data_IF_289189972670
#
_entry.id   IF_289189972670
#
_cell.length_a   1.000
_cell.length_b   1.000
_cell.length_c   1.000
_cell.angle_alpha   90.00
_cell.angle_beta   90.00
_cell.angle_gamma   90.00
#
_symmetry.space_group_name_H-M   'P 1'
#
loop_
_entity.id
_entity.type
_entity.pdbx_description
1 polymer ?
#
# COMPACT_ATOMS: atom_id res chain seq x y z
N UNK A 1 4.93 -10.79 -20.17
CA UNK A 1 6.19 -11.17 -18.61
C UNK A 1 4.84 -11.11 -17.86
N UNK A 2 5.29 -12.25 -16.32
CA UNK A 2 4.96 -12.06 -15.30
C UNK A 2 5.48 -11.15 -14.55
N UNK A 3 4.66 -10.28 -13.85
CA UNK A 3 5.22 -9.42 -12.71
C UNK A 3 5.20 -9.82 -11.02
N UNK A 4 6.69 -9.96 -10.81
CA UNK A 4 7.51 -10.61 -9.77
C UNK A 4 7.19 -9.74 -8.44
N UNK A 5 5.99 -10.03 -7.43
CA UNK A 5 5.79 -9.27 -6.82
C UNK A 5 6.45 -9.50 -4.74
N UNK A 6 7.17 -10.74 -5.69
CA UNK A 6 7.97 -11.59 -3.97
C UNK A 6 9.20 -11.41 -4.02
N UNK A 7 9.82 -10.43 -4.96
CA UNK A 7 11.27 -10.54 -5.04
C UNK A 7 12.03 -9.86 -3.74
N UNK A 8 13.40 -10.93 -3.78
CA UNK A 8 13.32 -10.65 -2.38
C UNK A 8 14.14 -9.80 -1.75
N UNK A 9 14.79 -8.61 -2.58
CA UNK A 9 15.26 -7.36 -2.89
C UNK A 9 14.09 -6.15 -1.71
N UNK A 10 13.23 -6.51 -2.25
CA UNK A 10 11.93 -5.57 -2.33
C UNK A 10 11.46 -5.79 -0.48
N UNK A 11 11.76 -7.32 0.14
CA UNK A 11 10.69 -7.61 1.10
C UNK A 11 11.35 -7.00 2.29
N UNK A 12 10.41 -6.37 3.08
CA UNK A 12 11.25 -6.28 4.98
C UNK A 12 10.20 -6.99 5.42
N UNK A 13 10.75 -7.41 6.56
CA UNK A 13 9.70 -8.46 7.39
C UNK A 13 9.96 -7.88 9.42
N UNK A 14 8.56 -7.22 9.69
CA UNK A 14 8.52 -7.18 11.40
C UNK A 14 7.68 -8.40 12.05
N UNK A 15 8.09 -8.76 13.26
CA UNK A 15 6.99 -9.28 14.37
C UNK A 15 7.06 -8.32 15.52
N UNK A 16 7.20 -6.89 15.62
CA UNK A 16 7.15 -6.39 16.49
C UNK A 16 5.77 -5.59 16.95
N UNK A 17 5.10 -5.39 17.93
CA UNK A 17 3.51 -4.84 17.85
C UNK A 17 3.66 -3.89 17.65
N UNK A 18 4.44 -2.99 17.19
CA UNK A 18 4.35 -1.61 16.22
C UNK A 18 5.73 -1.45 15.41
N UNK A 19 5.46 -1.01 14.21
CA UNK A 19 6.57 -0.86 13.24
C UNK A 19 5.51 0.38 12.41
N UNK A 20 6.84 1.24 11.70
CA UNK A 20 6.42 1.71 10.64
C UNK A 20 6.60 1.49 9.21
N UNK A 21 5.52 2.14 8.21
CA UNK A 21 6.08 2.18 6.61
C UNK A 21 6.26 3.40 6.65
N UNK A 22 7.78 4.06 6.04
CA UNK A 22 8.19 5.22 5.34
C UNK A 22 8.62 5.46 3.86
N UNK A 23 8.26 6.59 3.30
CA UNK A 23 8.64 6.46 2.00
C UNK A 23 9.26 8.11 2.51
N UNK A 24 11.16 7.68 1.76
CA UNK A 24 11.83 9.01 1.68
C UNK A 24 11.65 10.66 0.98
N UNK A 25 11.20 11.53 1.22
CA UNK A 25 11.49 12.09 -0.19
C UNK A 25 12.29 12.46 -0.98
N UNK A 26 12.39 12.80 -1.67
CA UNK A 26 13.62 12.94 -2.96
C UNK A 26 14.33 14.06 -2.31
N UNK A 27 15.77 13.69 -2.88
CA UNK A 27 16.62 13.05 -4.03
C UNK A 27 16.62 11.77 -4.24
N UNK A 28 16.52 10.54 -2.67
CA UNK A 28 16.77 9.31 -3.27
C UNK A 28 14.97 9.06 -3.78
N UNK A 29 15.42 8.34 -4.68
CA UNK A 29 13.92 7.17 -5.35
C UNK A 29 14.23 6.00 -4.68
N UNK A 30 14.07 6.22 -3.21
CA UNK A 30 14.50 4.81 -2.93
C UNK A 30 13.08 4.06 -2.45
N UNK A 31 12.52 2.50 -2.64
CA UNK A 31 11.62 2.18 -2.64
C UNK A 31 10.86 2.36 -1.25
N UNK A 32 9.71 2.76 -0.67
CA UNK A 32 9.06 2.55 1.00
C UNK A 32 9.81 1.32 1.42
N UNK A 33 9.80 1.49 2.39
CA UNK A 33 10.63 0.55 3.59
C UNK A 33 9.52 0.39 5.08
N UNK A 34 9.78 -0.49 5.31
CA UNK A 34 9.63 -0.98 6.74
C UNK A 34 10.55 -0.75 8.10
N UNK A 35 10.23 0.36 8.63
CA UNK A 35 11.08 0.39 10.32
C UNK A 35 10.32 0.40 11.38
N UNK A 36 10.95 0.22 12.31
CA UNK A 36 10.70 -0.64 13.38
C UNK A 36 11.33 0.36 14.96
N UNK A 37 11.85 1.50 14.34
CA UNK A 37 12.72 2.62 15.35
C UNK A 37 12.46 4.06 15.60
N UNK A 38 12.36 4.14 14.13
CA UNK A 38 12.33 5.95 13.74
C UNK A 38 11.04 6.39 13.23
N UNK A 39 10.30 6.30 14.64
CA UNK A 39 8.73 6.44 14.78
C UNK A 39 8.27 7.82 13.95
N UNK A 40 9.34 9.27 14.30
CA UNK A 40 8.77 10.01 13.30
C UNK A 40 9.18 10.14 11.97
N UNK A 41 9.53 9.28 11.18
CA UNK A 41 9.23 9.13 10.32
C UNK A 41 8.28 8.29 9.17
N UNK A 42 7.67 7.47 9.97
CA UNK A 42 6.38 6.44 9.83
C UNK A 42 5.47 7.64 9.18
N UNK A 43 5.00 7.23 8.08
CA UNK A 43 4.10 7.42 7.24
C UNK A 43 3.13 6.99 7.39
N UNK A 44 2.91 5.39 7.39
CA UNK A 44 1.89 4.58 7.93
C UNK A 44 2.23 3.73 9.53
N UNK A 45 1.86 3.42 10.56
CA UNK A 45 1.64 3.06 11.60
C UNK A 45 0.94 1.18 11.90
N UNK A 46 1.64 0.48 11.87
CA UNK A 46 1.44 -0.84 11.65
C UNK A 46 1.30 -1.54 13.14
N UNK A 47 -0.34 -1.56 13.62
CA UNK A 47 -0.54 -2.03 15.09
C UNK A 47 -0.50 -3.60 14.61
N UNK A 48 0.43 -4.52 15.11
CA UNK A 48 0.53 -6.15 15.52
C UNK A 48 0.09 -6.47 16.31
N UNK A 49 -1.22 -6.07 16.81
CA UNK A 49 -1.35 -6.58 18.19
C UNK A 49 -1.18 -7.84 18.87
N UNK A 50 -0.88 -8.56 18.18
CA UNK A 50 -0.77 -10.35 17.65
C UNK A 50 0.54 -11.01 17.66
N UNK A 51 1.72 -9.95 17.85
CA UNK A 51 3.27 -9.79 17.49
C UNK A 51 3.21 -10.98 16.59
N UNK A 52 2.59 -11.17 15.28
CA UNK A 52 3.22 -12.41 14.51
C UNK A 52 3.91 -11.67 12.82
N UNK A 53 4.36 -12.76 12.29
CA UNK A 53 5.33 -12.19 11.46
C UNK A 53 4.67 -11.67 10.12
N UNK A 54 4.93 -9.99 9.90
CA UNK A 54 4.19 -9.18 9.22
C UNK A 54 5.05 -9.26 7.59
N UNK A 55 4.86 -9.16 6.97
CA UNK A 55 5.69 -9.09 5.43
C UNK A 55 5.08 -7.51 5.28
N UNK A 56 6.26 -7.18 4.44
CA UNK A 56 6.30 -6.00 3.89
C UNK A 56 6.73 -5.87 2.50
N UNK A 57 6.16 -5.27 1.67
CA UNK A 57 7.33 -5.49 -0.24
C UNK A 57 6.63 -3.93 -0.45
N UNK A 58 7.78 -3.44 -0.88
CA UNK A 58 8.08 -2.09 -1.72
C UNK A 58 8.01 -3.07 -3.16
N UNK A 59 6.34 -1.93 -3.62
CA UNK A 59 6.04 -2.33 -4.73
C UNK A 59 6.52 -0.95 -5.87
N UNK A 60 6.54 0.51 -5.34
CA UNK A 60 7.07 1.47 -6.07
C UNK A 60 8.45 1.19 -6.07
N UNK A 61 9.65 1.79 -7.37
CA UNK A 61 10.74 2.12 -7.14
C UNK A 61 11.70 0.48 -6.94
N UNK A 62 11.39 -0.46 -6.65
CA UNK A 62 11.31 -1.94 -6.53
C UNK A 62 10.74 -2.96 -7.73
N UNK A 63 9.73 -3.09 -7.99
CA UNK A 63 8.58 -4.44 -8.79
C UNK A 63 8.98 -3.83 -10.01
N UNK A 64 9.18 -4.36 -10.95
CA UNK A 64 9.20 -4.13 -13.05
C UNK A 64 7.74 -4.03 -13.24
N UNK A 65 6.90 -3.64 -13.89
CA UNK A 65 5.48 -3.81 -14.26
C UNK A 65 5.74 -3.45 -15.93
N UNK A 66 5.11 -4.44 -16.43
CA UNK A 66 4.84 -4.61 -18.12
C UNK A 66 4.45 -3.10 -18.65
N UNK A 67 5.05 -2.52 -19.65
CA UNK A 67 4.16 -1.17 -20.35
C UNK A 67 2.97 -1.43 -20.79
N UNK A 68 2.18 -0.19 -20.62
CA UNK A 68 1.19 0.08 -21.10
C UNK A 68 1.03 -0.04 -22.52
N UNK A 69 -0.02 -0.40 -23.06
CA UNK A 69 -0.14 -0.38 -24.73
C UNK A 69 0.71 0.72 -25.14
N UNK A 70 0.25 1.93 -24.62
CA UNK A 70 0.77 3.13 -24.83
C UNK A 70 2.04 3.48 -24.96
N UNK A 71 3.11 2.15 -24.11
CA UNK A 71 4.12 2.69 -23.98
C UNK A 71 4.65 3.10 -22.91
N UNK A 72 3.91 3.65 -21.75
CA UNK A 72 4.20 4.17 -20.84
C UNK A 72 4.13 3.37 -19.46
N UNK A 73 4.73 3.68 -18.74
CA UNK A 73 4.71 2.86 -17.08
C UNK A 73 3.65 3.13 -16.53
N UNK A 74 3.23 1.88 -16.16
CA UNK A 74 1.74 2.00 -15.60
C UNK A 74 2.11 2.35 -13.77
N UNK A 75 0.45 2.90 -13.59
CA UNK A 75 0.86 3.53 -11.65
C UNK A 75 1.18 2.39 -10.47
N UNK A 76 1.80 2.80 -9.97
CA UNK A 76 2.06 1.79 -9.09
C UNK A 76 1.83 2.11 -7.65
N UNK A 77 1.22 1.59 -6.27
CA UNK A 77 1.43 1.92 -5.51
C UNK A 77 2.64 1.56 -4.80
N UNK A 78 3.26 2.61 -3.38
CA UNK A 78 4.52 2.42 -2.47
C UNK A 78 4.78 0.46 -2.08
N UNK A 79 3.64 0.17 -1.73
CA UNK A 79 3.61 -1.23 -0.94
C UNK A 79 2.89 -1.71 -1.06
N UNK A 80 3.06 -3.46 -0.21
CA UNK A 80 1.86 -4.14 0.41
C UNK A 80 2.19 -4.89 1.44
N UNK A 81 0.86 -5.29 2.09
CA UNK A 81 1.58 -6.43 3.80
C UNK A 81 0.82 -6.88 3.65
N UNK A 82 1.45 -8.35 3.76
CA UNK A 82 1.06 -9.31 3.66
C UNK A 82 1.00 -10.32 5.01
N UNK A 83 -0.08 -10.97 5.86
CA UNK A 83 0.34 -11.94 6.56
C UNK A 83 -0.39 -13.27 6.82
N UNK A 84 -0.44 -14.31 7.18
CA UNK A 84 -1.58 -15.15 6.81
C UNK A 84 -2.07 -15.36 5.11
N UNK A 85 -3.81 -15.21 5.59
CA UNK A 85 -4.18 -15.25 4.76
C UNK A 85 -4.82 -13.64 3.96
N UNK A 86 -3.98 -12.65 4.43
CA UNK A 86 -4.24 -11.11 4.32
C UNK A 86 -3.11 -10.56 3.19
N UNK A 87 -3.77 -9.68 2.69
CA UNK A 87 -2.67 -8.69 1.95
C UNK A 87 -3.46 -7.42 1.61
N UNK A 88 -2.98 -6.39 2.26
CA UNK A 88 -3.14 -5.11 2.71
C UNK A 88 -2.11 -3.85 1.29
N UNK A 89 -2.79 -3.44 0.39
CA UNK A 89 -2.00 -2.55 -0.26
C UNK A 89 -1.91 -1.36 0.26
N UNK A 90 -0.75 -0.78 0.38
CA UNK A 90 -0.64 0.88 1.21
C UNK A 90 -0.13 1.66 -0.22
N UNK A 91 -0.66 2.93 -0.15
CA UNK A 91 -0.27 4.06 -0.81
C UNK A 91 -0.16 5.10 0.10
N UNK A 92 1.12 5.85 0.21
CA UNK A 92 2.05 6.51 1.25
C UNK A 92 1.92 8.31 0.52
N UNK A 93 1.04 8.82 1.32
CA UNK A 93 1.33 10.43 1.33
C UNK A 93 1.50 11.05 2.58
N UNK A 94 3.05 11.92 1.85
CA UNK A 94 3.45 12.84 2.96
C UNK A 94 3.22 14.20 2.19
N UNK A 95 2.78 15.01 1.64
CA UNK A 95 2.38 16.09 0.83
C UNK A 95 1.56 17.01 2.20
N UNK A 96 1.39 17.86 2.04
CA UNK A 96 0.99 19.36 2.69
C UNK A 96 -0.09 20.32 1.69
N UNK A 97 0.91 19.55 0.16
CA UNK A 97 -0.17 20.19 -0.77
C UNK A 97 -1.44 19.01 -1.33
N UNK A 98 -2.25 19.32 -0.43
CA UNK A 98 -3.27 18.80 -0.59
C UNK A 98 -4.45 18.09 0.25
N UNK A 99 -3.88 18.70 1.87
CA UNK A 99 -5.24 18.48 3.11
C UNK A 99 -6.98 18.88 2.64
N UNK A 100 -7.02 18.56 1.78
CA UNK A 100 -8.34 18.79 1.30
C UNK A 100 -8.81 17.87 0.37
N UNK A 101 -7.88 17.51 -0.73
CA UNK A 101 -8.35 16.66 -2.27
C UNK A 101 -7.94 15.26 -1.80
N UNK A 102 -9.03 14.59 -1.78
CA UNK A 102 -9.17 13.23 -1.99
C UNK A 102 -8.13 12.66 -2.78
N UNK A 103 -7.09 11.82 -2.25
CA UNK A 103 -6.24 11.34 -3.14
C UNK A 103 -6.41 9.87 -4.36
N UNK A 104 -6.20 10.26 -5.40
CA UNK A 104 -6.94 9.55 -6.70
C UNK A 104 -6.09 7.81 -6.09
N UNK A 105 -7.03 6.62 -6.21
CA UNK A 105 -6.88 5.59 -5.96
C UNK A 105 -5.93 4.62 -6.76
N UNK A 106 -6.09 5.50 -7.96
CA UNK A 106 -5.55 4.79 -9.42
C UNK A 106 -4.16 3.99 -9.24
N UNK A 107 -2.86 4.12 -8.62
CA UNK A 107 -2.37 3.64 -8.27
C UNK A 107 -2.28 2.39 -7.28
N UNK A 108 -3.16 2.15 -6.67
CA UNK A 108 -3.59 1.16 -5.76
C UNK A 108 -4.20 0.22 -6.58
N UNK A 109 -5.44 1.28 -7.64
CA UNK A 109 -6.36 0.10 -8.61
C UNK A 109 -5.45 -0.23 -9.37
N UNK A 110 -4.52 -0.06 -9.93
CA UNK A 110 -3.58 -0.42 -11.49
C UNK A 110 -2.60 -1.50 -10.52
N UNK A 111 -2.18 -1.39 -9.31
CA UNK A 111 -1.31 -2.51 -9.07
C UNK A 111 -2.35 -3.75 -8.36
N UNK A 112 -3.35 -3.50 -7.91
CA UNK A 112 -4.29 -4.66 -7.21
C UNK A 112 -4.29 -5.32 -8.75
N UNK A 113 -5.25 -4.57 -10.26
CA UNK A 113 -5.59 -5.55 -11.19
C UNK A 113 -4.32 -6.14 -11.90
N UNK A 114 -2.89 -5.60 -11.50
CA UNK A 114 -2.04 -6.64 -12.02
C UNK A 114 -1.64 -7.76 -10.74
N UNK A 115 -1.66 -7.63 -9.49
CA UNK A 115 -1.50 -8.83 -8.66
C UNK A 115 -2.60 -9.48 -8.83
N UNK A 116 -3.73 -9.33 -9.02
CA UNK A 116 -5.20 -10.54 -9.01
C UNK A 116 -4.46 -11.04 -10.41
N UNK A 117 -3.79 -10.99 -11.14
CA UNK A 117 -3.50 -11.85 -12.15
C UNK A 117 -2.79 -13.43 -11.89
N UNK A 118 -2.29 -13.11 -10.21
CA UNK A 118 -1.46 -14.21 -9.81
C UNK A 118 -1.62 -15.23 -8.73
N UNK A 119 -1.62 -16.42 -9.02
CA UNK A 119 -2.23 -17.66 -8.26
C UNK A 119 -2.24 -17.36 -6.90
N UNK A 120 -1.36 -16.56 -6.34
CA UNK A 120 -1.34 -15.97 -4.77
C UNK A 120 -2.38 -15.25 -4.67
N UNK A 121 -2.83 -14.57 -5.38
CA UNK A 121 -4.03 -13.53 -5.08
C UNK A 121 -5.28 -14.65 -4.70
N UNK A 122 -5.43 -15.57 -5.27
CA UNK A 122 -6.74 -16.15 -5.29
C UNK A 122 -6.27 -17.14 -3.73
N UNK A 123 -5.46 -16.69 -3.02
CA UNK A 123 -5.08 -17.70 -1.76
C UNK A 123 -5.63 -16.38 -0.39
N UNK A 124 -5.45 -15.73 -0.69
CA UNK A 124 -5.89 -14.26 0.24
C UNK A 124 -6.89 -13.95 0.28
N UNK A 125 -7.87 -14.53 1.73
CA UNK A 125 -9.24 -14.38 2.13
C UNK A 125 -9.73 -12.93 2.39
N UNK A 126 -8.86 -11.95 2.85
CA UNK A 126 -9.21 -10.73 3.08
C UNK A 126 -7.99 -9.70 2.32
N UNK A 127 -8.78 -8.84 2.25
CA UNK A 127 -8.59 -7.89 0.83
C UNK A 127 -8.72 -6.54 1.00
N UNK A 128 -7.58 -5.81 1.46
CA UNK A 128 -7.64 -4.05 2.32
C UNK A 128 -6.52 -3.72 0.90
N UNK A 129 -6.92 -1.96 1.19
CA UNK A 129 -6.41 -0.84 0.38
C UNK A 129 -6.14 0.23 1.87
N UNK A 130 -4.88 0.86 1.77
CA UNK A 130 -4.90 2.36 2.25
C UNK A 130 -4.01 3.09 2.00
N UNK A 131 -4.95 3.95 2.05
CA UNK A 131 -4.80 5.12 1.55
C UNK A 131 -4.41 6.47 2.00
N UNK A 132 -2.82 6.19 2.80
CA UNK A 132 -2.31 7.30 4.24
C UNK A 132 -1.96 8.08 3.70
N UNK A 133 -2.62 8.84 4.37
CA UNK A 133 -2.00 10.84 4.48
C UNK A 133 -1.25 10.92 6.00
N UNK A 134 -0.49 11.15 5.61
CA UNK A 134 0.39 11.76 7.24
C UNK A 134 -0.05 12.86 8.18
N UNK A 135 -0.59 13.63 6.99
CA UNK A 135 -0.82 15.32 7.45
C UNK A 135 -2.76 15.26 7.48
N UNK A 136 -3.18 13.56 7.51
CA UNK A 136 -4.84 13.35 8.06
C UNK A 136 -5.15 14.15 6.34
N UNK A 137 -6.33 12.61 6.21
CA UNK A 137 -7.44 12.75 5.01
C UNK A 137 -8.58 13.18 5.80
N UNK A 138 -9.33 14.52 5.79
CA UNK A 138 -10.47 15.01 6.08
C UNK A 138 -11.70 13.93 5.07
N UNK A 139 -11.89 13.10 6.20
CA UNK A 139 -13.31 11.81 5.57
C UNK A 139 -14.63 13.23 4.83
N UNK A 140 -15.09 13.30 3.70
CA UNK A 140 -16.19 14.32 3.84
C UNK A 140 -17.45 13.12 2.91
N UNK A 141 -18.66 13.22 2.85
CA UNK A 141 -19.74 12.36 1.95
C UNK A 141 -19.18 12.32 0.35
N UNK A 142 -18.56 13.40 -0.11
CA UNK A 142 -18.31 12.87 -1.40
C UNK A 142 -17.19 11.84 -1.73
N UNK A 143 -17.12 11.29 -0.52
CA UNK A 143 -15.73 10.23 -0.79
C UNK A 143 -16.11 9.09 -0.76
N UNK A 144 -17.53 8.84 0.35
CA UNK A 144 -18.26 7.48 0.27
C UNK A 144 -18.34 6.56 -1.00
N UNK A 145 -18.95 7.76 -2.14
CA UNK A 145 -19.23 7.01 -3.40
C UNK A 145 -17.91 6.85 -4.17
N UNK A 146 -16.62 7.16 -4.14
CA UNK A 146 -15.40 6.25 -4.52
C UNK A 146 -14.71 5.54 -3.79
N UNK A 147 -15.16 4.95 -2.68
CA UNK A 147 -14.89 4.14 -2.08
C UNK A 147 -15.64 2.57 -2.37
N UNK A 148 -17.20 3.39 -2.13
CA UNK A 148 -17.59 1.95 -2.87
C UNK A 148 -17.23 1.92 -4.10
N UNK A 149 -17.00 2.74 -5.51
CA UNK A 149 -16.69 2.78 -6.35
C UNK A 149 -15.35 1.54 -6.63
N UNK A 150 -14.47 2.02 -6.06
CA UNK A 150 -13.20 1.13 -5.84
C UNK A 150 -13.29 -0.13 -5.51
N UNK A 151 -14.14 -0.31 -4.30
CA UNK A 151 -14.53 -1.62 -3.88
C UNK A 151 -15.79 -2.65 -4.84
N UNK A 152 -16.18 -2.12 -5.90
CA UNK A 152 -16.98 -2.75 -6.76
C UNK A 152 -15.76 -3.08 -7.85
N UNK A 153 -14.82 -2.31 -8.49
CA UNK A 153 -13.65 -2.00 -9.21
C UNK A 153 -12.96 -3.14 -8.96
N UNK A 154 -12.15 -3.40 -7.72
CA UNK A 154 -11.08 -3.95 -7.43
C UNK A 154 -11.07 -5.51 -6.11
N UNK A 155 -12.63 -5.58 -5.50
CA UNK A 155 -13.21 -6.38 -4.69
C UNK A 155 -12.19 -5.47 -3.40
N UNK A 156 -11.49 -5.08 -3.06
CA UNK A 156 -10.72 -4.33 -1.86
C UNK A 156 -11.31 -3.31 -0.88
N UNK A 157 -11.48 -3.46 0.17
CA UNK A 157 -11.94 -2.46 1.37
C UNK A 157 -11.06 -1.27 1.01
N UNK A 158 -11.07 0.05 1.18
CA UNK A 158 -10.32 0.90 0.92
C UNK A 158 -11.04 1.80 2.15
N UNK A 159 -9.23 2.15 2.98
CA UNK A 159 -9.39 2.52 4.51
C UNK A 159 -8.87 4.11 4.08
N UNK A 160 -9.04 4.96 5.08
CA UNK A 160 -8.34 6.20 4.59
C UNK A 160 -7.53 6.80 6.22
N UNK A 161 -6.97 5.83 6.88
CA UNK A 161 -6.15 6.44 7.82
C UNK A 161 -4.72 5.78 7.94
N UNK A 162 -4.22 6.40 8.92
CA UNK A 162 -2.74 6.16 8.37
C UNK A 162 -2.05 4.75 9.73
N UNK A 163 -3.03 4.47 9.95
CA UNK A 163 -2.92 3.07 11.59
C UNK A 163 -3.26 2.30 10.35
N UNK A 164 -2.89 0.73 10.26
CA UNK A 164 -3.25 -0.39 9.88
C UNK A 164 -3.13 -1.31 11.03
N UNK A 165 -4.33 -1.52 11.27
CA UNK A 165 -4.92 -2.79 12.40
C UNK A 165 -4.33 -4.09 11.51
N UNK A 166 -3.01 -5.19 12.19
CA UNK A 166 -2.94 -6.16 11.82
C UNK A 166 -4.40 -7.01 12.94
N UNK A 167 -5.47 -7.66 11.67
CA UNK A 167 -6.69 -8.81 12.74
C UNK A 167 -5.90 -9.73 13.16
#
# INVERSE_FOLDING_TARGET
>A
MSVDFFRAECVGKSGKRVFGICDDPPPPHLPAYLDETHGEKWIAVVHNNRAIEVTFIAIDHCIDFPLLPDGKQGKKCDGMLTYEDVVIFVELKDSSQGAGAWADPAQLTATILEFEKQEEAKQLAVKIAHLVNKQKPVFDRGQQGKISQFQLDTGYVLRLNAHIDIV
#
